data_IF_284719262933
#
_entry.id   IF_284719262933
#
_cell.length_a   1.000
_cell.length_b   1.000
_cell.length_c   1.000
_cell.angle_alpha   90.00
_cell.angle_beta   90.00
_cell.angle_gamma   90.00
#
_symmetry.space_group_name_H-M   'P 1'
#
loop_
_entity.id
_entity.type
_entity.pdbx_description
1 polymer ?
#
# COMPACT_ATOMS: atom_id res chain seq x y z
N UNK A 1 3.76 -7.63 -12.96
CA UNK A 1 3.34 -6.46 -11.49
C UNK A 1 2.31 -6.76 -10.87
N UNK A 2 3.06 -7.61 -9.86
CA UNK A 2 1.82 -8.13 -8.65
C UNK A 2 0.84 -6.78 -8.05
N UNK A 3 -0.66 -7.08 -8.16
CA UNK A 3 -0.78 -6.13 -7.85
C UNK A 3 -0.99 -5.45 -6.20
N UNK A 4 -1.37 -4.39 -5.66
CA UNK A 4 -1.64 -4.21 -4.38
C UNK A 4 -1.99 -4.87 -3.51
N UNK A 5 -1.15 -5.64 -2.24
CA UNK A 5 -1.93 -6.47 -0.83
C UNK A 5 -2.79 -5.53 0.09
N UNK A 6 -4.01 -6.08 0.00
CA UNK A 6 -4.58 -5.71 1.26
C UNK A 6 -4.22 -6.15 2.83
N UNK A 7 -3.54 -7.07 2.53
CA UNK A 7 -2.84 -8.38 3.95
C UNK A 7 -2.24 -7.40 4.99
N UNK A 8 -1.34 -7.72 6.23
CA UNK A 8 -0.74 -7.05 6.81
C UNK A 8 0.59 -7.64 6.07
N UNK A 9 1.73 -6.59 6.30
CA UNK A 9 2.55 -7.13 6.25
C UNK A 9 3.65 -7.82 6.05
N UNK A 10 3.64 -8.64 7.17
CA UNK A 10 4.16 -9.91 7.69
C UNK A 10 3.32 -10.85 7.20
N UNK A 11 2.27 -11.13 6.55
CA UNK A 11 1.60 -12.02 5.72
C UNK A 11 1.99 -11.90 4.17
N UNK A 12 1.81 -10.36 3.45
CA UNK A 12 2.31 -10.13 2.33
C UNK A 12 3.99 -10.47 1.90
N UNK A 13 4.51 -10.32 2.73
CA UNK A 13 5.97 -10.46 3.21
C UNK A 13 6.05 -12.09 2.81
N UNK A 14 5.19 -12.52 3.52
CA UNK A 14 5.33 -14.44 3.51
C UNK A 14 5.12 -14.84 2.03
N UNK A 15 4.27 -14.28 1.98
CA UNK A 15 3.80 -14.44 0.35
C UNK A 15 4.86 -14.06 -0.50
N UNK A 16 5.30 -13.33 -0.69
CA UNK A 16 6.36 -13.38 -1.41
C UNK A 16 7.59 -14.03 -1.41
N UNK A 17 8.23 -13.95 0.03
CA UNK A 17 9.05 -15.02 -0.04
C UNK A 17 8.57 -16.66 -0.30
N UNK A 18 7.63 -16.80 -0.05
CA UNK A 18 7.29 -18.28 -0.95
C UNK A 18 6.99 -18.21 -2.47
N UNK A 19 6.56 -17.50 -3.15
CA UNK A 19 6.43 -17.08 -4.61
C UNK A 19 7.93 -17.07 -4.81
N UNK A 20 8.87 -16.06 -4.25
CA UNK A 20 10.15 -16.49 -5.12
C UNK A 20 11.23 -17.28 -4.00
N UNK A 21 10.57 -18.48 -3.54
CA UNK A 21 11.80 -19.26 -2.78
C UNK A 21 12.58 -18.47 -2.16
N UNK A 22 12.30 -17.67 -1.45
CA UNK A 22 13.46 -16.97 -0.19
C UNK A 22 13.03 -17.42 0.93
N UNK A 23 14.53 -17.61 1.33
CA UNK A 23 14.37 -17.25 3.45
C UNK A 23 15.28 -16.07 3.74
N UNK A 24 14.57 -15.79 4.98
CA UNK A 24 14.87 -14.72 5.52
C UNK A 24 16.36 -14.42 5.46
N UNK A 25 17.53 -15.68 5.78
CA UNK A 25 18.60 -15.07 5.54
C UNK A 25 18.68 -14.72 3.69
N UNK A 26 18.29 -15.29 3.18
CA UNK A 26 18.16 -14.93 1.42
C UNK A 26 17.90 -13.32 1.10
N UNK A 27 16.96 -13.29 1.85
CA UNK A 27 16.31 -11.52 2.05
C UNK A 27 17.31 -10.53 2.58
N UNK A 28 18.19 -11.18 3.56
CA UNK A 28 18.89 -9.83 4.46
C UNK A 28 19.73 -9.84 3.65
N UNK A 29 20.38 -10.61 2.92
CA UNK A 29 21.41 -10.62 1.99
C UNK A 29 21.60 -9.81 0.55
N UNK A 30 20.36 -9.61 0.42
CA UNK A 30 19.49 -9.71 -1.31
C UNK A 30 19.42 -7.70 -0.69
N UNK A 31 18.82 -7.64 0.49
CA UNK A 31 18.97 -6.22 1.07
C UNK A 31 20.17 -5.36 1.51
N UNK A 32 20.98 -6.50 1.36
CA UNK A 32 22.54 -5.81 2.14
C UNK A 32 23.24 -5.25 0.94
N UNK A 33 22.72 -6.32 -0.21
CA UNK A 33 23.37 -5.79 -1.51
C UNK A 33 22.96 -4.58 -2.29
N UNK A 34 21.88 -4.31 -2.13
CA UNK A 34 20.96 -2.68 -2.46
C UNK A 34 22.06 -1.74 -1.61
N UNK A 35 22.32 -1.61 -0.44
CA UNK A 35 22.54 -0.39 0.27
C UNK A 35 23.93 -0.67 0.95
N UNK A 36 24.68 -1.69 0.98
CA UNK A 36 25.37 -1.89 2.00
C UNK A 36 25.57 -2.44 3.41
N UNK A 37 24.10 -1.90 3.88
CA UNK A 37 23.92 -1.90 5.77
C UNK A 37 23.04 -3.37 5.31
N UNK A 38 21.77 -3.34 4.35
CA UNK A 38 20.75 -4.20 5.07
C UNK A 38 19.88 -4.47 5.85
N UNK A 39 18.80 -5.06 6.20
CA UNK A 39 17.81 -5.76 7.25
C UNK A 39 18.58 -6.90 7.55
N UNK A 40 18.70 -7.15 8.66
CA UNK A 40 19.28 -8.49 9.68
C UNK A 40 18.08 -9.36 9.33
N UNK A 41 18.92 -10.92 9.22
CA UNK A 41 17.11 -12.10 9.18
C UNK A 41 16.48 -11.56 10.18
N UNK A 42 16.82 -11.20 11.65
CA UNK A 42 16.21 -11.33 12.78
C UNK A 42 15.45 -10.30 12.86
N UNK A 43 15.89 -9.04 12.15
CA UNK A 43 14.68 -7.79 11.92
C UNK A 43 14.05 -8.35 10.83
N UNK A 44 14.44 -8.94 10.11
CA UNK A 44 13.16 -9.45 9.33
C UNK A 44 12.15 -9.98 9.84
N UNK A 45 12.48 -10.99 10.35
CA UNK A 45 11.43 -12.30 10.98
C UNK A 45 10.76 -11.19 12.15
N UNK A 46 11.13 -10.02 13.12
CA UNK A 46 10.20 -9.52 14.17
C UNK A 46 9.45 -8.87 12.76
N UNK A 47 9.84 -8.19 11.99
CA UNK A 47 8.73 -7.61 11.14
C UNK A 47 7.89 -8.37 10.61
N UNK A 48 8.03 -9.40 10.11
CA UNK A 48 7.19 -10.81 9.23
C UNK A 48 6.24 -11.07 10.33
N UNK A 49 6.52 -11.03 11.72
CA UNK A 49 5.68 -11.77 13.07
C UNK A 49 4.55 -10.09 13.68
N UNK A 50 4.99 -9.23 13.27
CA UNK A 50 4.13 -8.18 13.37
C UNK A 50 4.63 -7.76 15.32
N UNK A 51 6.25 -8.39 15.38
CA UNK A 51 6.64 -7.91 16.64
C UNK A 51 6.92 -6.24 16.66
N UNK A 52 7.47 -5.96 15.48
CA UNK A 52 8.35 -4.74 14.93
C UNK A 52 7.38 -3.96 13.92
N UNK A 53 7.31 -2.59 13.55
CA UNK A 53 6.61 -1.97 12.81
C UNK A 53 7.89 -1.61 11.73
N UNK A 54 7.39 -2.28 10.03
CA UNK A 54 8.09 -1.53 9.25
C UNK A 54 8.25 -0.07 9.04
N UNK A 55 9.59 0.45 8.84
CA UNK A 55 9.74 1.75 8.41
C UNK A 55 9.39 1.54 6.58
N UNK A 56 9.31 3.10 6.34
CA UNK A 56 9.28 3.29 5.03
C UNK A 56 10.28 2.54 4.77
N UNK A 57 11.83 2.91 5.17
CA UNK A 57 12.84 2.67 4.17
C UNK A 57 12.88 1.15 3.96
N UNK A 58 12.53 0.20 5.40
CA UNK A 58 12.61 -1.34 5.36
C UNK A 58 11.26 -1.95 4.46
N UNK A 59 10.71 -0.75 4.20
CA UNK A 59 9.17 -1.55 3.04
C UNK A 59 10.29 -1.30 1.83
N UNK A 60 10.53 -0.50 1.70
CA UNK A 60 11.19 0.29 -0.21
C UNK A 60 12.54 -0.75 -0.12
N UNK A 61 13.32 -1.53 0.85
CA UNK A 61 14.12 -1.91 0.85
C UNK A 61 13.74 -3.62 0.59
N UNK A 62 13.18 -3.79 1.36
CA UNK A 62 12.33 -5.39 1.38
C UNK A 62 11.91 -5.68 -0.14
N UNK A 63 11.01 -4.31 -0.92
CA UNK A 63 10.07 -4.14 -2.21
C UNK A 63 10.94 -4.50 -3.02
N UNK A 64 12.45 -3.75 -2.97
CA UNK A 64 13.46 -4.00 -4.38
C UNK A 64 13.80 -4.89 -4.07
N UNK A 65 14.52 -5.79 -2.86
CA UNK A 65 14.80 -7.39 -2.89
C UNK A 65 13.89 -8.26 -3.38
N UNK A 66 12.57 -7.79 -3.20
CA UNK A 66 12.05 -8.68 -3.87
C UNK A 66 10.63 -8.47 -5.05
N UNK A 67 11.70 -7.34 -6.02
CA UNK A 67 11.95 -6.90 -6.37
C UNK A 67 10.07 -6.29 -7.41
N UNK A 68 9.10 -5.83 -6.37
CA UNK A 68 8.07 -5.54 -6.12
C UNK A 68 8.49 -3.81 -6.20
N UNK A 69 6.91 -3.28 -6.46
CA UNK A 69 6.87 -1.38 -6.12
C UNK A 69 6.72 -1.63 -4.63
N UNK A 70 7.11 -1.07 -3.90
CA UNK A 70 7.13 -0.69 -2.68
C UNK A 70 5.34 -0.39 -1.78
N UNK A 71 4.64 0.17 -3.20
CA UNK A 71 3.27 0.07 -2.83
C UNK A 71 2.27 -1.18 -3.00
N UNK A 72 3.16 -2.45 -2.81
CA UNK A 72 2.17 -3.65 -2.77
C UNK A 72 1.86 -3.78 -1.69
N UNK A 73 2.78 -3.03 -0.24
CA UNK A 73 2.70 -3.14 0.92
C UNK A 73 1.43 -2.27 1.25
N UNK A 74 0.28 -2.58 2.35
CA UNK A 74 -0.59 -2.00 2.27
C UNK A 74 -0.24 -0.55 3.46
N UNK A 75 0.65 -1.09 4.43
CA UNK A 75 1.42 -0.29 5.45
C UNK A 75 2.29 1.22 4.65
N UNK A 76 2.99 1.05 4.15
CA UNK A 76 4.00 1.86 3.02
C UNK A 76 2.65 2.89 2.28
N UNK A 77 1.75 2.37 1.60
CA UNK A 77 0.34 3.01 0.84
C UNK A 77 0.36 4.32 1.70
N UNK A 78 -0.47 3.45 3.42
CA UNK A 78 -0.77 4.48 4.35
C UNK A 78 0.35 5.42 4.99
N UNK A 79 1.64 4.86 5.06
CA UNK A 79 2.21 5.67 5.32
C UNK A 79 2.85 7.31 4.41
N UNK A 80 2.81 6.49 3.00
CA UNK A 80 3.49 7.49 2.41
C UNK A 80 2.01 8.70 2.36
N UNK A 81 0.65 7.87 2.60
CA UNK A 81 -0.45 8.89 2.30
C UNK A 81 -0.22 10.10 3.73
N UNK A 82 0.12 9.63 4.73
CA UNK A 82 0.09 10.49 5.81
C UNK A 82 1.03 11.02 5.69
N UNK A 83 1.81 10.71 4.99
CA UNK A 83 3.46 11.85 4.92
C UNK A 83 2.77 12.69 3.68
N UNK A 84 2.08 12.73 2.27
CA UNK A 84 1.48 13.53 2.02
C UNK A 84 0.28 14.48 2.51
N UNK A 85 -0.14 14.21 3.61
CA UNK A 85 -1.02 14.88 4.34
C UNK A 85 -0.16 15.50 5.28
N UNK A 86 1.19 15.44 5.56
CA UNK A 86 1.70 16.30 7.00
C UNK A 86 2.01 17.66 6.93
N UNK A 87 1.85 18.77 7.10
CA UNK A 87 2.05 20.07 7.09
C UNK A 87 3.46 20.15 7.34
N UNK A 88 4.62 19.61 8.25
CA UNK A 88 5.50 19.03 8.27
C UNK A 88 6.88 18.58 7.37
N UNK A 89 5.95 17.84 6.31
CA UNK A 89 6.91 17.44 5.86
C UNK A 89 6.39 18.38 4.16
N UNK A 90 5.62 18.21 3.69
CA UNK A 90 4.62 19.30 2.27
C UNK A 90 4.78 20.82 2.62
N UNK A 91 4.72 20.85 3.62
CA UNK A 91 3.87 22.65 3.73
C UNK A 91 2.43 22.36 3.98
N UNK A 92 1.84 23.41 4.91
CA UNK A 92 0.59 23.88 5.21
C UNK A 92 -0.55 23.65 3.79
N UNK A 93 -0.54 24.39 2.86
CA UNK A 93 -0.75 24.80 1.55
C UNK A 93 -1.11 23.61 0.80
N UNK A 94 -0.12 22.74 0.65
CA UNK A 94 0.24 21.73 0.02
C UNK A 94 -0.42 20.30 0.38
N UNK A 95 -0.45 20.47 1.96
CA UNK A 95 -1.21 19.41 2.48
C UNK A 95 -2.80 19.70 2.62
N UNK A 96 -2.91 20.42 2.28
CA UNK A 96 -4.53 20.94 2.37
C UNK A 96 -5.25 20.81 0.59
N UNK A 97 -4.23 20.96 -0.15
CA UNK A 97 -4.23 20.43 -1.45
C UNK A 97 -4.45 18.96 -1.87
N UNK A 98 -3.29 18.06 -1.13
CA UNK A 98 -3.64 16.60 -1.21
C UNK A 98 -4.57 16.42 -0.63
N UNK A 99 -5.22 17.11 0.67
CA UNK A 99 -6.55 16.28 1.02
C UNK A 99 -7.68 16.71 0.23
N UNK A 100 -7.59 18.19 -0.08
CA UNK A 100 -8.84 18.52 -0.93
C UNK A 100 -8.66 17.23 -2.29
N UNK A 101 -7.50 16.95 -2.81
CA UNK A 101 -7.83 16.49 -4.12
C UNK A 101 -8.15 14.65 -3.61
N UNK A 102 -7.96 14.43 -2.19
CA UNK A 102 -8.15 13.28 -2.13
C UNK A 102 -9.95 12.99 -1.97
N UNK A 103 -10.26 14.25 -1.24
CA UNK A 103 -11.54 14.05 -1.00
C UNK A 103 -12.46 14.38 -2.47
N UNK A 104 -11.86 14.94 -2.94
CA UNK A 104 -12.44 15.17 -4.42
C UNK A 104 -12.80 14.13 -5.43
N UNK A 105 -11.64 13.06 -5.52
CA UNK A 105 -11.31 11.79 -6.13
C UNK A 105 -12.76 11.11 -5.61
N UNK A 106 -12.49 10.94 -4.33
CA UNK A 106 -13.61 10.17 -3.20
C UNK A 106 -15.14 10.53 -3.70
N UNK A 107 -15.62 11.50 -3.98
CA UNK A 107 -17.22 12.07 -4.35
C UNK A 107 -16.81 11.42 -5.91
N UNK A 108 -16.08 11.99 -6.62
CA UNK A 108 -16.10 11.47 -8.40
C UNK A 108 -16.31 10.18 -8.00
N UNK A 109 -15.48 9.19 -7.58
CA UNK A 109 -15.58 7.80 -7.24
C UNK A 109 -17.19 7.41 -6.86
N UNK A 110 -17.66 7.76 -6.22
CA UNK A 110 -19.00 7.72 -5.51
C UNK A 110 -20.08 7.73 -6.51
N UNK A 111 -19.80 8.79 -7.09
CA UNK A 111 -20.97 9.38 -8.28
C UNK A 111 -21.10 8.30 -9.61
N UNK A 112 -20.09 7.93 -10.24
CA UNK A 112 -19.25 7.24 -10.95
C UNK A 112 -19.92 5.54 -10.44
N UNK A 113 -20.11 5.29 -9.11
CA UNK A 113 -20.54 3.87 -8.69
C UNK A 113 -22.25 4.28 -8.31
N UNK A 114 -22.83 4.94 -8.73
CA UNK A 114 -24.27 5.06 -8.76
C UNK A 114 -24.92 4.45 -10.10
N UNK A 115 -25.53 3.81 -10.39
CA UNK A 115 -26.00 3.19 -11.50
C UNK A 115 -27.19 4.30 -11.43
N UNK A 116 -27.54 4.69 -12.73
CA UNK A 116 -28.13 5.76 -13.15
C UNK A 116 -30.06 4.66 -13.00
N UNK A 117 -30.64 4.80 -12.24
CA UNK A 117 -32.16 4.48 -11.86
C UNK A 117 -32.86 4.82 -13.16
N UNK A 118 -32.95 3.85 -14.09
CA UNK A 118 -33.99 3.94 -15.02
C UNK A 118 -35.47 4.28 -14.65
N UNK A 119 -36.02 5.33 -15.38
CA UNK A 119 -37.16 5.33 -15.12
C UNK A 119 -37.79 4.21 -15.38
N UNK A 120 -39.03 3.71 -14.39
CA UNK A 120 -40.00 2.64 -14.07
C UNK A 120 -41.23 3.46 -15.44
N UNK A 121 -41.35 2.91 -16.23
CA UNK A 121 -42.76 3.24 -17.04
C UNK A 121 -43.45 2.37 -16.13
N UNK A 122 -44.31 3.36 -15.48
CA UNK A 122 -45.83 3.08 -15.13
C UNK A 122 -46.36 2.39 -16.25
N UNK A 123 -46.80 1.19 -16.22
CA UNK A 123 -48.17 0.08 -17.05
C UNK A 123 -49.54 1.45 -16.84
N UNK A 124 -50.00 1.84 -18.16
CA UNK A 124 -50.82 2.47 -18.14
C UNK A 124 -52.10 1.41 -18.24
N UNK A 125 -53.17 1.72 -16.96
CA UNK A 125 -54.48 0.87 -16.75
C UNK A 125 -54.99 0.88 -18.09
N UNK A 126 -55.14 -0.32 -18.99
CA UNK A 126 -56.02 -0.53 -19.75
C UNK A 126 -57.87 -0.94 -19.05
N UNK A 127 -58.59 -0.21 -19.99
CA UNK A 127 -60.05 -0.31 -19.06
C UNK A 127 -60.81 -1.57 -19.28
#
# INVERSE_FOLDING_TARGET
>A
MTGPSTKPFGESLRALMDARSLTYRGLAEATRRLDGKGITHAHINMLANGHDKPSMRAMELIAAACEVDPDYFAEYRLAAAMRELDPAEVGLEQALDNLNARLGARRQSAAKSRPAQRPQAQPRPTS
#
